data_IF_944440415360
#
_entry.id   IF_944440415360
#
_cell.length_a   1.000
_cell.length_b   1.000
_cell.length_c   1.000
_cell.angle_alpha   90.00
_cell.angle_beta   90.00
_cell.angle_gamma   90.00
#
_symmetry.space_group_name_H-M   'P 1'
#
loop_
_entity.id
_entity.type
_entity.pdbx_description
1 polymer ?
#
# COMPACT_ATOMS: atom_id res chain seq x y z
N UNK A 1 12.44 -0.03 -17.84
CA UNK A 1 12.88 0.60 -16.70
C UNK A 1 13.68 0.16 -15.48
N UNK A 2 14.61 1.04 -14.63
CA UNK A 2 15.07 0.40 -13.60
C UNK A 2 14.07 1.40 -12.48
N UNK A 3 13.49 0.88 -11.64
CA UNK A 3 12.52 1.62 -10.65
C UNK A 3 13.14 2.47 -9.86
N UNK A 4 13.03 3.63 -9.57
CA UNK A 4 13.63 3.84 -8.32
C UNK A 4 13.32 4.00 -7.03
N UNK A 5 14.18 3.53 -5.98
CA UNK A 5 14.14 3.20 -4.65
C UNK A 5 13.88 4.64 -3.84
N UNK A 6 13.10 4.93 -3.03
CA UNK A 6 13.03 6.10 -2.24
C UNK A 6 13.92 6.31 -1.41
N UNK A 7 14.90 7.04 -0.84
CA UNK A 7 16.11 7.35 0.11
C UNK A 7 15.52 6.45 1.37
N UNK A 8 16.01 5.84 2.23
CA UNK A 8 15.95 5.42 3.49
C UNK A 8 15.64 6.18 4.27
N UNK A 9 14.46 5.79 5.13
CA UNK A 9 14.26 7.06 6.39
C UNK A 9 14.86 6.81 7.43
N UNK A 10 14.68 8.13 8.28
CA UNK A 10 15.76 8.17 9.12
C UNK A 10 15.24 8.78 10.52
N UNK A 11 15.17 8.54 11.47
CA UNK A 11 14.57 9.38 13.07
C UNK A 11 14.51 10.73 12.50
N UNK A 12 13.47 11.23 12.69
CA UNK A 12 12.73 12.82 12.47
C UNK A 12 11.94 13.33 11.06
N UNK A 13 12.51 12.45 10.00
CA UNK A 13 11.42 12.29 8.57
C UNK A 13 9.79 12.29 9.03
N UNK A 14 9.49 13.16 8.41
CA UNK A 14 8.30 13.60 8.18
C UNK A 14 7.46 12.56 7.31
N UNK A 15 6.67 11.58 7.61
CA UNK A 15 5.29 10.79 7.61
C UNK A 15 4.18 11.47 7.30
N UNK A 16 3.39 10.79 6.21
CA UNK A 16 2.10 11.57 6.07
C UNK A 16 1.08 10.13 5.64
N UNK A 17 0.16 10.19 6.68
CA UNK A 17 -1.03 9.07 6.90
C UNK A 17 -2.10 9.53 6.25
N UNK A 18 -2.67 8.94 5.17
CA UNK A 18 -4.06 9.22 4.47
C UNK A 18 -4.68 8.22 4.30
N UNK A 19 -6.37 8.69 4.10
CA UNK A 19 -6.99 6.89 3.97
C UNK A 19 -7.44 7.32 2.10
N UNK A 20 -6.86 6.97 1.25
CA UNK A 20 -7.24 6.56 -0.25
C UNK A 20 -8.42 5.75 -0.19
N UNK A 21 -9.08 4.58 0.64
CA UNK A 21 -9.56 3.63 0.33
C UNK A 21 -10.94 4.05 1.60
N UNK A 22 -11.20 2.71 1.99
CA UNK A 22 -12.39 2.93 2.76
C UNK A 22 -12.43 3.49 3.95
N UNK A 23 -13.19 4.11 4.30
CA UNK A 23 -13.23 4.88 5.96
C UNK A 23 -13.04 4.30 7.07
N UNK A 24 -12.90 4.98 8.09
CA UNK A 24 -12.54 4.23 9.30
C UNK A 24 -13.65 4.46 10.73
N UNK A 25 -13.91 2.91 10.79
CA UNK A 25 -15.01 2.60 11.52
C UNK A 25 -14.81 2.91 12.81
N UNK A 26 -15.54 3.45 13.63
CA UNK A 26 -15.72 3.24 15.41
C UNK A 26 -16.72 2.20 15.52
N UNK A 27 -17.20 1.49 15.33
CA UNK A 27 -17.75 0.47 14.98
C UNK A 27 -16.75 -0.64 15.90
N UNK A 28 -16.88 -1.73 16.94
CA UNK A 28 -16.15 -2.62 17.13
C UNK A 28 -16.36 -3.86 16.40
N UNK A 29 -15.00 -4.07 15.73
CA UNK A 29 -14.89 -5.39 15.07
C UNK A 29 -14.05 -6.45 15.72
N UNK A 30 -14.58 -7.93 16.17
CA UNK A 30 -13.74 -8.91 17.19
C UNK A 30 -12.99 -7.39 18.61
N UNK A 31 -14.24 -6.97 18.94
CA UNK A 31 -13.48 -5.87 20.27
C UNK A 31 -12.42 -4.79 19.95
N UNK A 32 -12.92 -4.48 18.62
CA UNK A 32 -11.68 -3.42 18.40
C UNK A 32 -12.31 -2.18 17.41
N UNK A 33 -12.12 -1.54 18.16
CA UNK A 33 -12.65 -0.29 16.21
C UNK A 33 -11.49 -0.15 15.91
N UNK A 34 -12.18 0.13 14.41
CA UNK A 34 -10.85 0.90 13.43
C UNK A 34 -10.12 2.09 13.59
N UNK A 35 -10.78 2.82 14.25
CA UNK A 35 -10.10 3.91 14.74
C UNK A 35 -9.04 3.88 15.95
N UNK A 36 -9.30 3.03 16.88
CA UNK A 36 -8.53 2.82 17.86
C UNK A 36 -6.82 2.01 16.91
N UNK A 37 -7.13 1.11 16.04
CA UNK A 37 -6.20 0.40 15.77
C UNK A 37 -5.61 1.36 15.14
N UNK A 38 -5.93 1.97 13.66
CA UNK A 38 -5.32 3.25 13.27
C UNK A 38 -4.64 4.17 14.37
N UNK A 39 -5.38 4.53 15.39
CA UNK A 39 -4.07 5.12 16.21
C UNK A 39 -3.12 4.66 17.05
N UNK A 40 -3.54 3.24 17.06
CA UNK A 40 -2.03 2.48 17.63
C UNK A 40 -1.29 2.00 16.21
N UNK A 41 -1.29 2.08 15.08
CA UNK A 41 -0.56 1.70 14.08
C UNK A 41 -0.33 3.72 13.77
N UNK A 42 -0.46 4.42 14.19
CA UNK A 42 0.09 6.40 13.97
C UNK A 42 1.50 6.05 15.10
N UNK A 43 0.87 5.32 15.91
CA UNK A 43 1.79 5.64 17.43
C UNK A 43 3.00 4.72 17.02
N UNK A 44 2.69 3.41 16.28
CA UNK A 44 4.27 2.33 16.36
C UNK A 44 5.02 3.19 15.41
N UNK A 45 4.55 4.48 14.49
CA UNK A 45 5.56 4.96 13.73
C UNK A 45 5.87 6.06 14.62
N UNK A 46 5.82 6.81 14.99
CA UNK A 46 5.82 7.72 16.30
C UNK A 46 6.67 7.24 17.25
N UNK A 47 6.57 6.14 17.90
CA UNK A 47 7.80 5.37 18.33
C UNK A 47 9.17 5.53 17.55
N UNK A 48 9.00 5.24 16.47
CA UNK A 48 10.12 4.95 15.57
C UNK A 48 10.84 5.81 15.24
N UNK A 49 10.66 7.15 16.11
CA UNK A 49 11.14 8.21 15.37
C UNK A 49 10.49 9.33 14.66
N UNK A 50 9.57 8.98 13.95
CA UNK A 50 9.35 9.81 12.71
C UNK A 50 8.33 10.62 13.02
N UNK A 51 8.20 11.93 12.37
CA UNK A 51 7.06 12.78 12.37
C UNK A 51 5.94 12.35 11.61
N UNK A 52 5.05 11.67 12.52
CA UNK A 52 3.69 11.36 11.61
C UNK A 52 2.77 12.25 11.55
N UNK A 53 2.51 13.28 10.48
CA UNK A 53 1.31 14.14 10.09
C UNK A 53 0.27 13.25 9.56
N UNK A 54 -0.62 13.40 9.86
CA UNK A 54 -2.39 12.96 9.81
C UNK A 54 -2.95 14.06 8.57
N UNK A 55 -3.26 13.72 7.62
CA UNK A 55 -4.09 14.38 6.26
C UNK A 55 -5.60 14.80 6.93
N UNK A 56 -6.18 16.09 7.27
CA UNK A 56 -7.28 16.79 8.00
C UNK A 56 -8.56 15.52 7.42
N UNK A 57 -8.79 15.37 6.18
CA UNK A 57 -9.45 14.49 5.91
C UNK A 57 -9.44 12.79 5.82
N UNK A 58 -8.67 12.79 6.47
CA UNK A 58 -8.44 11.16 7.01
C UNK A 58 -9.78 10.89 7.55
N UNK A 59 -9.51 10.90 8.62
CA UNK A 59 -10.98 10.63 9.13
C UNK A 59 -12.81 10.64 8.40
N UNK A 60 -12.57 11.39 7.47
CA UNK A 60 -13.94 11.80 6.56
C UNK A 60 -14.81 10.33 6.51
N UNK A 61 -16.04 10.32 6.13
CA UNK A 61 -16.72 9.40 5.42
C UNK A 61 -17.44 9.84 4.87
N UNK A 62 -18.04 9.05 3.45
CA UNK A 62 -18.99 9.16 2.31
C UNK A 62 -19.66 7.67 2.04
N UNK A 63 -20.44 6.99 2.63
CA UNK A 63 -20.56 5.75 3.00
C UNK A 63 -19.79 4.54 3.17
N UNK A 64 -19.27 4.19 2.56
CA UNK A 64 -17.88 3.45 2.84
C UNK A 64 -16.59 3.37 2.54
N UNK A 65 -16.70 5.00 2.05
CA UNK A 65 -15.38 5.42 1.63
C UNK A 65 -14.98 6.43 2.75
N UNK A 66 -13.48 6.72 2.20
CA UNK A 66 -13.03 7.60 2.98
C UNK A 66 -13.01 9.38 3.08
N UNK A 67 -14.36 9.56 2.53
CA UNK A 67 -14.69 11.35 1.85
C UNK A 67 -15.19 10.79 0.53
N UNK A 68 -15.09 11.90 -0.47
CA UNK A 68 -15.93 12.01 -1.63
C UNK A 68 -14.40 11.61 -2.53
N UNK A 69 -14.50 10.85 -3.96
CA UNK A 69 -13.02 10.68 -4.20
C UNK A 69 -12.00 11.98 -4.45
N UNK A 70 -12.73 12.93 -4.75
CA UNK A 70 -12.00 14.27 -4.44
C UNK A 70 -11.47 15.07 -3.50
N UNK A 71 -11.95 13.98 -2.18
CA UNK A 71 -11.19 14.73 -1.29
C UNK A 71 -9.71 13.74 -0.96
N UNK A 72 -10.77 12.16 -1.31
CA UNK A 72 -9.56 11.41 -1.45
C UNK A 72 -8.01 11.95 -2.31
N UNK A 73 -8.64 12.04 -3.29
CA UNK A 73 -7.18 12.22 -4.30
C UNK A 73 -6.77 13.70 -3.91
N UNK A 74 -7.29 14.57 -3.20
CA UNK A 74 -6.52 16.10 -2.79
C UNK A 74 -5.49 15.66 -1.41
N UNK A 75 -5.92 14.12 -0.55
CA UNK A 75 -4.55 13.51 -0.16
C UNK A 75 -3.62 13.36 -0.12
N UNK A 76 -3.76 12.60 -1.24
CA UNK A 76 -2.55 11.90 -2.53
C UNK A 76 -1.96 12.98 -2.73
N UNK A 77 -2.92 13.70 -3.52
CA UNK A 77 -2.01 15.22 -4.11
C UNK A 77 -1.06 16.49 -3.00
N UNK A 78 -1.56 16.29 -1.86
CA UNK A 78 -0.62 17.34 -0.54
C UNK A 78 0.32 16.12 -0.66
N UNK A 79 0.23 14.67 -0.08
CA UNK A 79 1.50 14.20 0.19
C UNK A 79 2.29 13.70 -0.95
N UNK A 80 1.83 13.67 -2.21
CA UNK A 80 2.91 14.09 -3.01
C UNK A 80 3.76 15.02 -3.46
N UNK A 81 3.10 16.72 -2.98
CA UNK A 81 3.36 17.64 -3.77
C UNK A 81 4.37 18.33 -2.82
N UNK A 82 4.24 17.91 -1.29
CA UNK A 82 4.88 18.59 -0.35
C UNK A 82 6.38 17.69 -0.29
N UNK A 83 7.50 18.30 -0.51
CA UNK A 83 8.93 17.89 -1.02
C UNK A 83 9.47 17.02 0.21
N UNK A 84 8.92 17.47 1.55
CA UNK A 84 9.28 17.53 3.02
C UNK A 84 8.76 15.72 3.32
N UNK A 85 7.86 15.09 2.71
CA UNK A 85 7.58 14.28 3.23
C UNK A 85 8.42 12.83 2.28
N UNK A 86 8.84 12.11 3.26
CA UNK A 86 9.33 10.76 3.17
C UNK A 86 8.27 10.12 2.52
N UNK A 87 7.83 9.66 3.25
CA UNK A 87 6.32 8.19 3.05
C UNK A 87 5.27 8.56 3.42
N UNK A 88 4.38 8.24 2.69
CA UNK A 88 2.94 7.98 2.34
C UNK A 88 2.66 6.93 3.12
N UNK A 89 1.39 6.90 4.48
CA UNK A 89 1.00 5.85 4.89
C UNK A 89 -0.39 6.05 5.11
N UNK A 90 -0.81 4.69 4.09
CA UNK A 90 -2.38 4.11 4.19
C UNK A 90 -3.28 3.67 5.38
N UNK A 91 -4.05 4.69 5.74
CA UNK A 91 -4.94 4.42 6.91
C UNK A 91 -5.48 2.79 6.82
N UNK A 92 -6.47 2.71 5.99
CA UNK A 92 -6.53 1.16 5.64
C UNK A 92 -7.17 0.84 4.09
N UNK A 93 -6.98 -0.34 4.01
CA UNK A 93 -7.51 -1.05 2.43
C UNK A 93 -9.28 -0.64 2.59
N UNK A 94 -9.86 -1.68 1.69
CA UNK A 94 -11.38 -1.86 1.38
C UNK A 94 -11.46 -1.36 0.22
N UNK A 95 -11.80 -0.76 -0.22
CA UNK A 95 -12.48 -0.55 -1.83
C UNK A 95 -12.59 1.14 -2.15
N UNK A 96 -11.66 1.54 -3.59
CA UNK A 96 -12.13 2.50 -3.89
C UNK A 96 -10.55 3.49 -4.32
N UNK A 97 -9.95 3.48 -4.06
CA UNK A 97 -8.13 3.74 -4.51
C UNK A 97 -8.25 3.50 -6.50
N UNK A 98 -9.04 2.16 -6.26
CA UNK A 98 -9.20 2.13 -8.20
C UNK A 98 -10.06 3.34 -8.73
N UNK A 99 -10.32 3.86 -8.55
CA UNK A 99 -11.71 4.92 -8.65
C UNK A 99 -10.70 6.47 -8.48
N UNK A 100 -9.82 6.69 -8.21
CA UNK A 100 -8.66 7.90 -8.02
C UNK A 100 -7.76 7.50 -9.44
N UNK A 101 -7.78 6.64 -9.73
CA UNK A 101 -6.77 6.54 -11.11
C UNK A 101 -7.12 7.14 -12.47
N UNK A 102 -8.20 7.74 -12.42
CA UNK A 102 -8.63 8.35 -13.86
C UNK A 102 -8.02 9.69 -14.02
N UNK A 103 -8.64 10.43 -12.60
CA UNK A 103 -8.07 11.90 -12.60
C UNK A 103 -6.83 12.19 -11.65
N UNK A 104 -6.29 11.07 -10.79
CA UNK A 104 -5.07 11.75 -10.11
C UNK A 104 -3.67 11.84 -11.20
N UNK A 105 -3.45 13.14 -10.88
CA UNK A 105 -1.86 13.27 -11.46
C UNK A 105 -0.97 12.89 -10.56
N UNK A 106 -0.48 11.77 -11.51
CA UNK A 106 0.55 10.64 -10.83
C UNK A 106 2.06 11.67 -10.70
N UNK A 107 3.00 11.38 -9.48
CA UNK A 107 4.31 11.65 -9.51
C UNK A 107 5.14 11.58 -10.58
N UNK A 108 5.37 12.70 -11.46
CA UNK A 108 6.34 12.62 -12.70
C UNK A 108 7.62 12.12 -12.19
N UNK A 109 8.44 11.68 -13.36
CA UNK A 109 9.64 10.95 -12.86
C UNK A 109 10.99 11.98 -12.58
N UNK A 110 10.68 13.02 -12.51
CA UNK A 110 11.46 14.17 -12.17
C UNK A 110 11.38 14.43 -10.53
N UNK A 111 10.17 14.01 -10.16
CA UNK A 111 9.79 13.95 -8.34
C UNK A 111 10.49 13.38 -7.67
N UNK A 112 11.26 13.95 -6.19
CA UNK A 112 11.67 12.75 -5.62
C UNK A 112 10.77 11.52 -5.27
N UNK A 113 11.25 10.51 -5.54
CA UNK A 113 10.63 9.35 -5.30
C UNK A 113 9.89 9.41 -3.36
N UNK A 114 8.91 8.77 -2.84
CA UNK A 114 8.07 8.79 -1.42
C UNK A 114 7.95 7.47 -1.50
N UNK A 115 7.84 6.76 -0.30
CA UNK A 115 7.81 5.84 0.08
C UNK A 115 6.12 5.71 0.36
N UNK A 116 5.43 4.64 -0.46
CA UNK A 116 4.18 4.58 -0.35
C UNK A 116 3.81 3.39 0.16
N UNK A 117 3.18 3.26 1.85
CA UNK A 117 3.05 2.08 2.46
C UNK A 117 1.93 1.69 2.46
N UNK A 118 1.28 0.53 2.32
CA UNK A 118 0.06 -0.25 2.23
C UNK A 118 -0.45 -1.53 1.41
N UNK A 119 -1.25 -2.04 1.47
CA UNK A 119 -1.74 -3.16 1.14
C UNK A 119 -3.20 -3.52 0.59
N UNK A 120 -3.79 -4.40 0.21
CA UNK A 120 -4.89 -4.79 -0.23
C UNK A 120 -5.41 -3.78 -1.56
N UNK A 121 -6.59 -3.22 -1.13
CA UNK A 121 -7.15 -2.13 -2.14
C UNK A 121 -6.13 -1.11 -2.66
N UNK A 122 -4.95 -0.67 -1.80
CA UNK A 122 -3.55 -0.11 -1.87
C UNK A 122 -3.40 -0.86 -2.98
N UNK A 123 -3.28 -2.33 -3.29
CA UNK A 123 -2.93 -2.15 -4.95
C UNK A 123 -3.18 -1.55 -5.66
N UNK A 124 -4.24 -1.00 -6.00
CA UNK A 124 -3.93 -0.14 -7.38
C UNK A 124 -3.29 0.99 -7.68
N UNK A 125 -2.87 1.62 -6.19
CA UNK A 125 -2.14 3.08 -6.32
C UNK A 125 -0.70 2.46 -6.33
N UNK A 126 -0.31 1.85 -6.26
CA UNK A 126 0.98 0.83 -5.78
C UNK A 126 1.73 0.35 -7.00
N UNK A 127 0.81 -0.19 -8.05
CA UNK A 127 1.11 -0.55 -9.51
C UNK A 127 0.60 0.44 -10.12
N UNK A 128 0.08 1.94 -9.73
CA UNK A 128 -0.58 2.69 -10.94
C UNK A 128 1.26 3.71 -10.63
N UNK A 129 1.81 3.80 -8.86
CA UNK A 129 2.89 4.55 -8.94
C UNK A 129 4.29 4.05 -9.45
N UNK A 130 4.39 2.50 -9.53
CA UNK A 130 5.25 1.46 -10.09
C UNK A 130 5.54 1.73 -11.82
N UNK A 131 4.19 1.99 -12.31
CA UNK A 131 4.46 2.82 -13.94
C UNK A 131 5.20 3.89 -14.25
N UNK A 132 5.11 4.55 -12.94
CA UNK A 132 5.66 5.97 -13.31
C UNK A 132 7.34 5.67 -12.57
N UNK A 133 7.86 4.46 -12.43
CA UNK A 133 8.99 4.18 -12.07
C UNK A 133 9.76 3.93 -10.71
N UNK A 134 8.57 3.85 -9.87
CA UNK A 134 8.58 4.24 -8.41
C UNK A 134 8.30 2.94 -7.66
N UNK A 135 9.10 2.70 -6.56
CA UNK A 135 8.99 1.35 -5.73
C UNK A 135 8.37 1.93 -5.00
N UNK A 136 7.00 0.64 -5.04
CA UNK A 136 5.89 1.58 -3.56
C UNK A 136 6.32 -0.30 -2.69
N UNK A 137 5.67 -0.30 -1.65
CA UNK A 137 5.89 -1.54 -0.32
C UNK A 137 4.53 -1.40 0.20
N UNK A 138 4.58 -3.35 -0.58
CA UNK A 138 2.41 -3.56 -0.20
C UNK A 138 3.15 -4.05 1.32
N UNK A 139 2.87 -3.76 2.02
CA UNK A 139 2.60 -3.99 3.52
C UNK A 139 1.71 -3.28 4.15
N UNK A 140 1.54 -3.66 5.76
CA UNK A 140 0.58 -3.69 6.53
C UNK A 140 0.18 -2.17 6.73
N UNK A 141 -1.29 -1.57 6.35
CA UNK A 141 -1.94 -0.33 6.92
C UNK A 141 -1.78 -0.25 8.42
N UNK A 142 -1.94 1.24 8.54
CA UNK A 142 -2.11 1.86 10.10
C UNK A 142 -3.06 1.23 11.04
N UNK A 143 -3.81 0.96 10.20
CA UNK A 143 -5.32 -0.02 10.86
C UNK A 143 -4.96 -1.65 11.19
N UNK A 144 -3.95 -2.08 10.43
CA UNK A 144 -3.50 -3.47 10.84
C UNK A 144 -2.56 -3.78 11.45
N UNK A 145 -1.24 -2.57 11.88
CA UNK A 145 -0.05 -2.70 11.81
C UNK A 145 0.09 -3.33 13.12
N UNK A 146 -0.66 -2.54 14.09
CA UNK A 146 -0.23 -3.56 15.65
C UNK A 146 -1.05 -4.41 15.54
N UNK A 147 -1.46 -4.88 15.01
CA UNK A 147 -1.82 -6.98 14.89
C UNK A 147 -1.09 -7.99 14.02
N UNK A 148 -0.22 -7.00 13.33
CA UNK A 148 1.00 -7.99 12.63
C UNK A 148 1.64 -8.29 13.71
N UNK A 149 2.92 -9.84 13.54
CA UNK A 149 3.81 -10.43 14.24
C UNK A 149 5.02 -9.47 14.32
N UNK A 150 5.75 -9.62 15.25
CA UNK A 150 6.78 -8.82 15.40
C UNK A 150 7.99 -8.85 14.48
N UNK A 151 8.06 -9.98 13.51
CA UNK A 151 8.80 -10.02 12.26
C UNK A 151 8.30 -9.68 11.35
N UNK A 152 6.94 -9.11 10.97
CA UNK A 152 6.62 -8.20 9.92
C UNK A 152 6.50 -6.79 10.22
N UNK A 153 6.29 -6.59 11.04
CA UNK A 153 6.66 -5.15 11.89
C UNK A 153 7.85 -4.50 11.19
N UNK A 154 9.23 -5.44 11.76
CA UNK A 154 10.59 -5.33 11.82
C UNK A 154 10.94 -5.24 10.63
N UNK A 155 10.30 -6.27 9.60
CA UNK A 155 10.71 -6.34 7.74
C UNK A 155 9.87 -4.73 7.40
N UNK A 156 9.19 -4.64 7.75
CA UNK A 156 8.63 -3.34 7.33
C UNK A 156 9.80 -2.14 7.48
N UNK A 157 9.74 -1.97 8.61
CA UNK A 157 11.21 -0.86 9.40
C UNK A 157 12.41 -1.23 8.48
N UNK A 158 13.07 -2.45 8.94
CA UNK A 158 14.44 -3.18 8.17
C UNK A 158 14.40 -2.35 6.77
N UNK A 159 13.00 -2.82 5.81
CA UNK A 159 13.60 -2.48 4.54
C UNK A 159 12.98 -0.60 4.03
N UNK A 160 12.38 -0.43 4.50
CA UNK A 160 12.15 1.32 4.46
C UNK A 160 13.38 2.33 5.28
N UNK A 161 13.95 1.51 6.03
CA UNK A 161 15.37 2.32 6.60
C UNK A 161 16.47 1.77 5.67
N UNK A 162 16.45 1.13 5.12
CA UNK A 162 17.46 0.68 4.11
C UNK A 162 18.30 -0.26 4.72
N UNK A 163 18.06 -1.03 5.49
CA UNK A 163 18.19 -2.45 6.33
C UNK A 163 18.59 -3.68 5.14
N UNK A 164 19.35 -4.80 5.25
CA UNK A 164 19.04 -5.69 5.15
C UNK A 164 18.08 -6.22 5.60
N UNK A 165 17.01 -7.31 4.75
CA UNK A 165 15.79 -7.96 5.27
C UNK A 165 16.40 -9.49 4.98
N UNK A 166 16.09 -10.51 5.71
CA UNK A 166 16.27 -11.94 5.18
C UNK A 166 15.11 -12.41 4.56
N UNK A 167 15.49 -13.56 3.54
CA UNK A 167 14.01 -13.81 2.53
C UNK A 167 13.23 -14.61 3.19
N UNK A 168 12.38 -14.29 2.68
CA UNK A 168 10.84 -14.92 2.97
C UNK A 168 11.06 -16.73 2.75
N UNK A 169 10.41 -17.34 3.76
CA UNK A 169 10.66 -18.92 3.65
C UNK A 169 9.26 -19.48 3.13
N UNK A 170 8.92 -20.43 2.30
CA UNK A 170 7.89 -21.02 1.83
C UNK A 170 8.16 -22.07 1.16
N UNK A 171 6.84 -23.22 1.48
CA UNK A 171 6.70 -24.28 0.54
C UNK A 171 6.59 -23.95 -1.16
N UNK A 172 7.36 -24.49 -1.93
CA UNK A 172 7.41 -24.74 -3.37
C UNK A 172 6.82 -25.18 -4.02
N UNK A 173 6.29 -25.60 -5.47
CA UNK A 173 5.26 -26.12 -6.12
C UNK A 173 5.73 -25.72 -7.41
N UNK A 174 6.70 -27.05 -8.22
CA UNK A 174 7.51 -26.93 -9.19
C UNK A 174 9.12 -26.71 -8.84
N UNK A 175 9.51 -27.13 -9.72
CA UNK A 175 11.35 -26.88 -9.72
C UNK A 175 11.63 -25.47 -10.76
N UNK A 176 13.11 -25.39 -10.06
CA UNK A 176 14.15 -24.09 -10.59
C UNK A 176 14.02 -23.19 -9.99
N UNK A 177 15.00 -22.30 -10.41
CA UNK A 177 15.07 -20.76 -9.47
C UNK A 177 14.57 -20.07 -10.67
N UNK A 178 13.65 -18.61 -10.28
CA UNK A 178 13.76 -18.03 -11.34
C UNK A 178 14.14 -16.13 -10.71
N UNK A 179 14.07 -15.35 -11.72
CA UNK A 179 14.94 -13.85 -10.87
C UNK A 179 14.12 -12.58 -11.71
N UNK A 180 13.38 -12.09 -11.07
CA UNK A 180 12.53 -11.45 -12.03
C UNK A 180 12.04 -9.87 -10.85
N UNK A 181 11.40 -8.98 -11.57
CA UNK A 181 11.08 -8.05 -10.85
C UNK A 181 10.07 -8.58 -9.57
N UNK A 182 9.86 -8.35 -8.45
CA UNK A 182 8.38 -9.01 -7.53
C UNK A 182 7.29 -7.84 -7.78
N UNK A 183 6.42 -8.27 -7.94
CA UNK A 183 4.74 -7.14 -8.02
C UNK A 183 3.80 -7.93 -7.52
N UNK A 184 3.75 -7.69 -5.69
CA UNK A 184 2.85 -7.96 -4.80
C UNK A 184 1.47 -7.27 -5.14
N UNK A 185 0.43 -7.62 -5.14
CA UNK A 185 -0.59 -7.42 -4.70
C UNK A 185 -1.81 -7.97 -4.28
N UNK A 186 -3.07 -7.78 -3.99
CA UNK A 186 -4.14 -8.55 -3.91
C UNK A 186 -4.81 -8.73 -4.72
N UNK A 187 -4.93 -9.78 -5.04
CA UNK A 187 -5.60 -10.66 -6.71
C UNK A 187 -6.58 -10.38 -7.35
N UNK A 188 -7.79 -9.64 -6.15
CA UNK A 188 -9.52 -9.36 -6.96
C UNK A 188 -8.59 -8.21 -7.28
N UNK A 189 -7.84 -7.34 -6.64
CA UNK A 189 -7.67 -5.32 -7.24
C UNK A 189 -6.92 -5.77 -8.26
N UNK A 190 -5.87 -6.15 -8.12
CA UNK A 190 -5.12 -6.70 -9.44
C UNK A 190 -5.11 -7.48 -10.84
N UNK A 191 -6.41 -8.04 -10.42
CA UNK A 191 -7.38 -8.97 -11.58
C UNK A 191 -8.29 -7.74 -11.96
N UNK A 192 -8.63 -6.81 -11.56
CA UNK A 192 -9.87 -5.92 -11.81
C UNK A 192 -8.82 -4.71 -13.01
N UNK A 193 -7.64 -4.84 -12.72
CA UNK A 193 -6.44 -3.66 -13.62
C UNK A 193 -6.24 -4.54 -14.65
N UNK A 194 -6.51 -5.70 -15.01
CA UNK A 194 -5.58 -6.38 -16.22
C UNK A 194 -6.36 -5.21 -17.45
N UNK A 195 -5.54 -5.35 -18.50
CA UNK A 195 -6.34 -4.69 -19.55
C UNK A 195 -6.67 -3.19 -18.62
N UNK A 196 -6.33 -2.61 -18.36
CA UNK A 196 -5.98 -1.23 -18.04
C UNK A 196 -5.21 -0.22 -18.09
N UNK A 197 -5.45 1.06 -18.15
CA UNK A 197 -3.65 1.71 -17.96
C UNK A 197 -2.43 1.49 -17.02
N UNK A 198 -3.50 1.40 -15.69
CA UNK A 198 -2.60 0.90 -15.06
C UNK A 198 -1.98 -0.77 -14.86
N UNK A 199 -2.57 -1.17 -15.44
CA UNK A 199 -1.08 -2.55 -15.50
C UNK A 199 0.05 -2.15 -15.43
N UNK A 200 1.08 -3.15 -14.89
CA UNK A 200 2.22 -3.12 -14.84
C UNK A 200 2.51 -3.76 -16.32
N UNK A 201 4.00 -3.61 -16.86
CA UNK A 201 4.18 -4.78 -17.26
C UNK A 201 4.68 -5.79 -16.72
N UNK A 202 3.88 -6.97 -17.08
CA UNK A 202 4.01 -8.35 -16.34
C UNK A 202 5.46 -9.45 -16.97
N UNK A 203 5.87 -8.84 -18.30
CA UNK A 203 6.88 -9.94 -18.81
C UNK A 203 8.17 -9.73 -18.01
N UNK A 204 8.43 -11.27 -17.31
CA UNK A 204 9.47 -11.14 -16.66
C UNK A 204 9.30 -10.99 -14.97
N UNK A 205 8.14 -10.52 -14.76
CA UNK A 205 7.64 -10.34 -13.12
C UNK A 205 7.30 -11.49 -12.44
N UNK A 206 7.78 -11.54 -11.23
CA UNK A 206 7.26 -12.53 -10.25
C UNK A 206 6.10 -11.60 -9.70
N UNK A 207 4.50 -12.43 -9.22
CA UNK A 207 3.70 -12.42 -8.86
C UNK A 207 3.88 -12.77 -7.59
N UNK A 208 3.32 -11.83 -6.50
CA UNK A 208 3.06 -12.15 -5.12
C UNK A 208 1.36 -11.51 -4.66
N UNK A 209 0.91 -12.67 -4.69
CA UNK A 209 -0.53 -12.23 -4.21
C UNK A 209 -1.33 -12.93 -3.13
N UNK A 210 -2.08 -12.00 -2.40
CA UNK A 210 -2.80 -12.38 -1.05
C UNK A 210 -4.08 -11.88 -1.85
N UNK A 211 -5.32 -12.62 -0.64
CA UNK A 211 -6.54 -12.33 -0.62
C UNK A 211 -7.50 -12.91 0.71
N UNK A 212 -8.21 -11.75 0.82
CA UNK A 212 -8.77 -12.27 2.55
C UNK A 212 -10.05 -12.46 2.26
N UNK A 213 -10.56 -13.49 2.42
CA UNK A 213 -11.68 -14.28 2.95
C UNK A 213 -12.40 -14.51 1.50
N UNK A 214 -11.33 -15.05 0.24
CA UNK A 214 -12.40 -15.14 -1.00
C UNK A 214 -12.69 -16.97 -0.73
N UNK A 215 -13.40 -17.48 -0.98
CA UNK A 215 -13.87 -19.05 -1.63
C UNK A 215 -12.93 -19.31 -2.60
N UNK A 216 -12.78 -20.77 -2.28
CA UNK A 216 -11.55 -21.36 -3.29
C UNK A 216 -12.26 -21.18 -4.80
N UNK A 217 -13.30 -21.15 -4.87
CA UNK A 217 -13.61 -20.87 -6.39
C UNK A 217 -13.87 -19.50 -6.78
N UNK A 218 -13.71 -18.90 -5.98
CA UNK A 218 -13.52 -17.25 -6.68
C UNK A 218 -12.11 -17.05 -6.68
N UNK A 219 -10.54 -17.79 -5.95
CA UNK A 219 -9.40 -18.03 -6.43
C UNK A 219 -9.22 -18.51 -7.18
N UNK A 220 -9.86 -19.82 -7.72
CA UNK A 220 -9.64 -20.28 -8.98
C UNK A 220 -10.63 -19.25 -10.19
N UNK A 221 -11.10 -19.02 -10.49
CA UNK A 221 -11.72 -17.94 -11.26
C UNK A 221 -10.90 -16.94 -11.44
N UNK A 222 -10.49 -16.16 -10.32
CA UNK A 222 -9.13 -15.13 -10.37
C UNK A 222 -7.77 -15.78 -11.22
N UNK A 223 -7.35 -16.53 -10.83
CA UNK A 223 -6.24 -17.46 -11.14
C UNK A 223 -6.52 -17.89 -12.60
N UNK A 224 -7.95 -18.06 -13.18
CA UNK A 224 -8.00 -18.33 -14.38
C UNK A 224 -7.63 -16.97 -15.36
N UNK A 225 -8.28 -15.97 -15.00
CA UNK A 225 -7.79 -14.82 -15.73
C UNK A 225 -6.64 -14.55 -15.90
N UNK A 226 -5.99 -14.79 -15.08
CA UNK A 226 -4.28 -14.95 -15.25
C UNK A 226 -3.68 -15.73 -16.61
N UNK A 227 -4.21 -16.76 -16.62
CA UNK A 227 -3.48 -17.47 -18.06
C UNK A 227 -3.73 -17.38 -19.25
#
# INVERSE_FOLDING_TARGET
MSHRLPPPLQPGDRVYAIAPSGCLRSQLIRGRSELDAYRQGVEIWRQRGYCVEIDPDCEAQWGYLAGTDAQRRQQLDRAWQDPGIKAILCARGGYGASRLLEDWVRPQTDSPPKWLVGFSDITALLWSIYNEGIAGVHAPVLTSLSAEPDWSVRRLFDWVEGRTIPPLQGRGWGGGTVCGTLLPGNLTVATALLGTKVQPDLEGAILAFEDVGEAPYRIDRLLTQWR
#
